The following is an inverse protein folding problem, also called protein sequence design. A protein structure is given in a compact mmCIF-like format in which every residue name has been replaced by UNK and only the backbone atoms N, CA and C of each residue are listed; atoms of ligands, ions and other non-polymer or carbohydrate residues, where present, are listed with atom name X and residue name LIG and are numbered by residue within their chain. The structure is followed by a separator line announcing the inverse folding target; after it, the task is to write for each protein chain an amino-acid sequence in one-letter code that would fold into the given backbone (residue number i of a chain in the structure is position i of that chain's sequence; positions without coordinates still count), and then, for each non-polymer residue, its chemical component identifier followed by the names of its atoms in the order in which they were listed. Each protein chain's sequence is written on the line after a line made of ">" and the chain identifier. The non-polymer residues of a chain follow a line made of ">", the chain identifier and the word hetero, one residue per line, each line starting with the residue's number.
data_IF_200818894984
#
_entry.id   IF_200818894984
#
_cell.length_a   1.000
_cell.length_b   1.000
_cell.length_c   1.000
_cell.angle_alpha   90.00
_cell.angle_beta   90.00
_cell.angle_gamma   90.00
#
_symmetry.space_group_name_H-M   'P 1'
#
loop_
_entity.id
_entity.type
_entity.pdbx_description
1 polymer ?
#
# COMPACT_ATOMS: atom_id res chain seq x y z
N UNK A 1 -4.94 -43.90 -21.96
CA UNK A 1 -3.78 -43.31 -21.11
C UNK A 1 -3.38 -41.89 -21.89
N UNK A 2 -3.32 -41.67 -23.44
CA UNK A 2 -3.33 -40.56 -23.82
C UNK A 2 -3.70 -39.26 -23.52
N UNK A 3 -5.41 -39.29 -23.07
CA UNK A 3 -6.11 -38.63 -22.75
C UNK A 3 -5.67 -37.59 -21.48
N UNK A 4 -5.33 -38.68 -20.33
CA UNK A 4 -4.95 -38.23 -19.09
C UNK A 4 -3.42 -37.48 -19.26
N UNK A 5 -2.48 -37.42 -20.11
CA UNK A 5 -1.52 -36.61 -20.51
C UNK A 5 -1.38 -35.62 -21.25
N UNK A 6 -2.82 -35.65 -22.09
CA UNK A 6 -3.34 -34.70 -22.95
C UNK A 6 -3.96 -33.12 -21.67
N UNK A 7 -4.73 -33.93 -20.42
CA UNK A 7 -5.24 -33.47 -19.90
C UNK A 7 -4.19 -32.66 -18.79
N UNK A 8 -3.56 -33.60 -18.54
CA UNK A 8 -2.25 -32.81 -17.15
C UNK A 8 -1.49 -31.76 -17.88
N UNK A 9 -0.70 -31.41 -19.19
CA UNK A 9 -0.08 -30.87 -19.68
C UNK A 9 -0.91 -29.48 -20.17
N UNK A 10 -2.67 -29.51 -20.66
CA UNK A 10 -2.95 -28.45 -20.55
C UNK A 10 -3.41 -27.70 -19.45
N UNK A 11 -3.65 -28.42 -18.45
CA UNK A 11 -3.42 -27.96 -16.91
C UNK A 11 -2.39 -27.02 -16.64
N UNK A 12 -1.40 -28.13 -16.99
CA UNK A 12 -0.04 -27.26 -16.29
C UNK A 12 0.27 -25.84 -17.50
N UNK A 13 0.11 -26.10 -18.16
CA UNK A 13 0.46 -24.79 -19.19
C UNK A 13 -0.68 -23.90 -19.02
N UNK A 14 -1.57 -23.48 -18.33
CA UNK A 14 -2.71 -23.32 -17.63
C UNK A 14 -2.63 -22.69 -16.36
N UNK A 15 -2.06 -23.54 -15.49
CA UNK A 15 -1.19 -22.87 -14.21
C UNK A 15 -0.01 -22.12 -14.32
N UNK A 16 0.98 -22.13 -15.62
CA UNK A 16 2.14 -22.07 -15.90
C UNK A 16 2.15 -20.30 -16.39
N UNK A 17 0.92 -20.40 -17.54
CA UNK A 17 0.53 -19.18 -18.07
C UNK A 17 -0.30 -17.78 -16.78
N UNK A 18 -0.88 -18.55 -16.12
CA UNK A 18 -1.12 -18.31 -14.30
C UNK A 18 -0.55 -17.60 -12.91
N UNK A 19 0.75 -17.90 -13.58
CA UNK A 19 1.91 -18.36 -12.57
C UNK A 19 3.03 -16.87 -12.48
N UNK A 20 2.19 -15.92 -11.28
CA UNK A 20 3.31 -15.00 -11.14
C UNK A 20 3.94 -15.14 -10.40
N UNK A 21 4.65 -16.41 -9.77
CA UNK A 21 5.70 -16.51 -9.10
C UNK A 21 6.89 -16.22 -10.30
N UNK A 22 7.43 -15.31 -10.69
CA UNK A 22 8.72 -15.16 -11.04
C UNK A 22 8.29 -13.83 -11.77
N UNK A 23 7.13 -13.00 -11.37
CA UNK A 23 7.11 -11.61 -12.09
C UNK A 23 8.31 -10.84 -11.13
N UNK A 24 9.06 -10.10 -11.71
CA UNK A 24 10.39 -10.26 -11.36
C UNK A 24 10.62 -9.26 -10.14
N UNK A 25 11.46 -9.92 -9.58
CA UNK A 25 12.01 -8.84 -7.43
C UNK A 25 12.71 -7.40 -8.18
N UNK A 26 12.29 -6.96 -9.60
CA UNK A 26 13.14 -5.96 -10.34
C UNK A 26 11.64 -5.14 -10.40
N UNK A 27 10.39 -5.57 -11.04
CA UNK A 27 9.47 -4.89 -11.63
C UNK A 27 8.78 -4.66 -10.49
N UNK A 28 8.32 -5.56 -9.27
CA UNK A 28 8.12 -4.95 -8.00
C UNK A 28 8.79 -4.08 -6.66
N UNK A 29 10.07 -4.62 -7.11
CA UNK A 29 10.83 -3.24 -7.13
C UNK A 29 10.34 -1.94 -6.71
N UNK A 30 10.32 -1.70 -8.57
CA UNK A 30 9.81 -0.46 -9.05
C UNK A 30 8.51 0.18 -8.61
N UNK A 31 7.53 -0.72 -8.43
CA UNK A 31 6.60 -0.92 -8.10
C UNK A 31 6.30 -0.56 -6.21
N UNK A 32 6.74 -0.57 -5.96
CA UNK A 32 7.19 -0.79 -4.03
C UNK A 32 8.13 0.68 -4.19
N UNK A 33 8.74 1.26 -5.03
CA UNK A 33 9.34 2.48 -4.97
C UNK A 33 8.46 4.03 -5.25
N UNK A 34 7.22 3.19 -6.46
CA UNK A 34 6.44 4.54 -6.65
C UNK A 34 5.30 4.53 -5.68
N UNK A 35 4.97 3.23 -5.36
CA UNK A 35 4.01 3.32 -3.61
C UNK A 35 4.61 4.44 -2.91
N UNK A 36 5.74 4.18 -2.39
CA UNK A 36 6.74 4.05 -1.31
C UNK A 36 6.55 6.29 -1.56
N UNK A 37 6.60 6.83 -2.65
CA UNK A 37 6.76 8.42 -2.86
C UNK A 37 5.26 9.00 -3.08
N UNK A 38 4.48 8.09 -3.06
CA UNK A 38 3.06 8.55 -3.21
C UNK A 38 2.07 8.21 -2.10
N UNK A 39 2.42 7.38 -1.24
CA UNK A 39 2.59 7.14 0.21
C UNK A 39 3.13 8.19 1.36
N UNK A 40 4.73 8.56 0.97
CA UNK A 40 5.24 9.62 1.74
C UNK A 40 4.41 11.36 1.51
N UNK A 41 3.91 11.04 0.33
CA UNK A 41 3.26 12.45 -0.31
C UNK A 41 2.00 12.49 0.74
N UNK A 42 0.79 11.67 0.38
CA UNK A 42 -0.08 11.71 1.22
C UNK A 42 0.17 11.64 2.57
N UNK A 43 0.41 10.52 3.28
CA UNK A 43 0.93 10.98 4.86
C UNK A 43 1.72 11.34 5.46
N UNK A 44 2.72 12.14 4.50
CA UNK A 44 3.59 13.08 5.24
C UNK A 44 2.97 14.38 5.78
N UNK A 45 4.26 15.35 5.97
CA UNK A 45 3.94 16.64 6.99
C UNK A 45 3.12 17.43 6.46
N UNK A 46 2.83 17.31 4.96
CA UNK A 46 1.76 18.18 4.21
C UNK A 46 0.92 17.88 3.73
N UNK A 47 1.02 16.43 4.16
CA UNK A 47 -0.51 15.38 3.99
C UNK A 47 -1.10 15.27 5.08
N UNK A 48 -1.88 14.16 5.35
CA UNK A 48 -3.33 13.49 5.97
C UNK A 48 -2.59 13.66 7.35
N UNK A 49 -0.98 13.66 7.90
CA UNK A 49 -0.33 13.79 8.97
C UNK A 49 -0.40 14.99 9.68
N UNK A 50 0.45 16.10 8.69
CA UNK A 50 0.10 17.33 8.97
C UNK A 50 -1.64 18.04 9.43
N UNK A 51 -2.08 17.42 8.71
CA UNK A 51 -3.71 17.71 8.88
C UNK A 51 -4.16 17.51 10.35
N UNK A 52 -4.08 16.23 10.50
CA UNK A 52 -3.96 15.84 12.06
C UNK A 52 -3.78 15.99 12.72
N UNK A 53 -2.15 16.81 12.82
CA UNK A 53 -1.44 17.30 13.88
C UNK A 53 -2.27 18.73 13.96
N UNK A 54 -2.66 19.35 13.19
CA UNK A 54 -3.58 20.64 12.88
C UNK A 54 -4.44 20.79 13.36
N UNK A 55 -5.36 19.34 13.40
CA UNK A 55 -6.72 19.13 13.83
C UNK A 55 -6.93 19.19 15.58
N UNK A 56 -5.76 18.33 15.89
CA UNK A 56 -5.09 18.19 17.60
C UNK A 56 -4.66 19.28 18.30
N UNK A 57 -3.80 20.16 17.43
CA UNK A 57 -3.45 21.34 18.18
C UNK A 57 -4.69 22.06 18.18
N UNK A 58 -5.24 22.39 17.18
CA UNK A 58 -6.62 23.10 17.55
C UNK A 58 -7.58 22.51 18.86
N UNK A 59 -7.74 21.43 19.10
CA UNK A 59 -8.17 20.98 20.18
C UNK A 59 -7.33 21.16 21.52
N UNK A 60 -6.24 21.29 21.43
CA UNK A 60 -5.64 21.58 22.33
C UNK A 60 -5.72 22.89 22.93
N UNK A 61 -5.55 23.69 21.54
CA UNK A 61 -5.51 25.42 21.84
C UNK A 61 -7.13 25.46 22.33
N UNK A 62 -8.17 24.45 22.33
CA UNK A 62 -9.42 24.73 22.81
C UNK A 62 -9.63 24.67 24.48
N UNK A 63 -8.91 23.38 24.78
CA UNK A 63 -9.07 22.60 25.92
C UNK A 63 -8.16 23.85 26.94
N UNK A 64 -6.66 24.17 26.23
CA UNK A 64 -6.19 25.37 27.22
C UNK A 64 -7.20 26.79 27.45
N UNK A 65 -7.63 27.28 26.44
CA UNK A 65 -8.58 28.33 26.40
C UNK A 65 -9.81 28.40 27.63
N UNK A 66 -10.02 26.79 27.45
CA UNK A 66 -11.10 27.16 28.40
C UNK A 66 -10.43 26.91 29.77
N UNK A 67 -9.43 26.32 30.31
CA UNK A 67 -8.62 25.82 31.14
C UNK A 67 -8.37 27.80 31.92
N UNK A 68 -8.94 27.25 33.17
CA UNK A 68 -8.84 28.74 33.12
C UNK A 68 -7.16 28.94 34.15
N UNK A 69 -6.84 31.15 32.86
CA UNK A 69 -5.08 30.70 33.01
C UNK A 69 -5.51 31.21 34.80
N UNK A 70 -4.12 30.45 36.02
CA UNK A 70 -3.47 30.29 36.79
C UNK A 70 -3.37 32.14 37.07
#
# INVERSE_FOLDING_TARGET
>A
MITKLYVKTKLFLSEFNKDERGVTAIEYGLIAVAMAVVLGLALGTDGFIGQLDAAFDEVESTIQGVLPTT
#
